data_IF_662100183556
#
_entry.id   IF_662100183556
#
_cell.length_a   1.000
_cell.length_b   1.000
_cell.length_c   1.000
_cell.angle_alpha   90.00
_cell.angle_beta   90.00
_cell.angle_gamma   90.00
#
_symmetry.space_group_name_H-M   'P 1'
#
loop_
_entity.id
_entity.type
_entity.pdbx_description
1 polymer ?
#
# COMPACT_ATOMS: atom_id res chain seq x y z
N UNK A 1 -0.24 -30.19 -48.77
CA UNK A 1 -0.18 -30.82 -47.32
C UNK A 1 -1.04 -29.72 -46.65
N UNK A 2 -1.94 -30.16 -46.48
CA UNK A 2 -3.42 -29.46 -45.87
C UNK A 2 -3.03 -28.95 -44.28
N UNK A 3 -3.26 -27.31 -44.49
CA UNK A 3 -2.76 -26.18 -43.15
C UNK A 3 -3.99 -26.75 -42.57
N UNK A 4 -2.86 -27.33 -41.24
CA UNK A 4 -3.73 -27.66 -40.21
C UNK A 4 -4.32 -26.63 -39.40
N UNK A 5 -5.44 -26.54 -39.18
CA UNK A 5 -5.84 -25.21 -38.48
C UNK A 5 -5.61 -25.70 -36.71
N UNK A 6 -4.77 -25.08 -36.57
CA UNK A 6 -4.19 -24.76 -35.18
C UNK A 6 -4.72 -23.48 -34.20
N UNK A 7 -6.52 -24.71 -33.34
CA UNK A 7 -7.20 -24.44 -32.72
C UNK A 7 -6.24 -23.99 -30.90
N UNK A 8 -6.51 -23.32 -30.64
CA UNK A 8 -5.84 -23.12 -29.10
C UNK A 8 -6.90 -24.08 -27.99
N UNK A 9 -6.04 -24.69 -27.68
CA UNK A 9 -7.64 -25.28 -26.05
C UNK A 9 -7.78 -24.64 -25.30
N UNK A 10 -8.81 -25.04 -24.85
CA UNK A 10 -9.49 -24.18 -23.88
C UNK A 10 -8.49 -24.54 -22.38
N UNK A 11 -8.56 -24.02 -21.40
CA UNK A 11 -8.23 -23.92 -20.06
C UNK A 11 -8.61 -25.34 -19.48
N UNK A 12 -9.70 -25.44 -20.11
CA UNK A 12 -10.18 -27.32 -19.32
C UNK A 12 -10.44 -28.10 -20.53
N UNK A 13 -10.04 -29.38 -20.56
CA UNK A 13 -10.08 -30.31 -22.07
C UNK A 13 -11.69 -30.60 -22.84
N UNK A 14 -12.51 -29.98 -21.66
CA UNK A 14 -13.87 -30.80 -21.26
C UNK A 14 -14.49 -29.52 -22.16
N UNK A 15 -14.03 -28.23 -21.92
CA UNK A 15 -14.75 -27.22 -22.53
C UNK A 15 -13.90 -26.92 -24.40
N UNK A 16 -12.94 -27.79 -25.19
CA UNK A 16 -12.36 -27.40 -25.60
C UNK A 16 -13.23 -27.25 -27.26
N UNK A 17 -14.19 -28.25 -26.97
CA UNK A 17 -15.31 -28.24 -28.23
C UNK A 17 -15.97 -26.69 -28.49
N UNK A 18 -16.68 -26.54 -27.77
CA UNK A 18 -17.41 -25.23 -27.44
C UNK A 18 -16.37 -23.91 -28.11
N UNK A 19 -14.48 -23.90 -27.28
CA UNK A 19 -13.91 -23.03 -27.79
C UNK A 19 -13.79 -23.14 -28.91
N UNK A 20 -13.90 -24.65 -29.98
CA UNK A 20 -13.55 -24.44 -31.44
C UNK A 20 -14.61 -23.58 -32.13
N UNK A 21 -15.88 -23.95 -31.39
CA UNK A 21 -16.76 -23.56 -32.30
C UNK A 21 -17.53 -21.95 -32.40
N UNK A 22 -16.95 -21.67 -30.98
CA UNK A 22 -16.91 -20.32 -31.04
C UNK A 22 -15.57 -19.65 -31.68
N UNK A 23 -14.19 -19.83 -32.00
CA UNK A 23 -13.20 -19.84 -32.61
C UNK A 23 -13.26 -19.51 -34.06
N UNK A 24 -14.11 -20.69 -34.58
CA UNK A 24 -14.60 -20.84 -35.88
C UNK A 24 -15.27 -19.61 -36.33
N UNK A 25 -16.18 -19.77 -35.63
CA UNK A 25 -17.29 -17.86 -35.90
C UNK A 25 -16.67 -16.73 -35.61
N UNK A 26 -15.82 -16.71 -34.38
CA UNK A 26 -15.11 -15.60 -34.16
C UNK A 26 -14.25 -15.59 -35.59
N UNK A 27 -13.27 -16.60 -36.22
CA UNK A 27 -12.09 -15.78 -37.05
C UNK A 27 -12.97 -15.88 -38.62
N UNK A 28 -13.96 -15.86 -38.45
CA UNK A 28 -14.84 -15.96 -40.04
C UNK A 28 -15.69 -14.31 -39.87
N UNK A 29 -16.34 -14.08 -38.35
CA UNK A 29 -16.39 -12.66 -38.19
C UNK A 29 -15.89 -11.30 -38.17
N UNK A 30 -14.52 -11.60 -37.57
CA UNK A 30 -13.86 -10.41 -36.94
C UNK A 30 -12.84 -9.97 -38.06
N UNK A 31 -12.81 -10.30 -39.08
CA UNK A 31 -12.14 -10.27 -40.42
C UNK A 31 -12.90 -9.15 -40.89
N UNK A 32 -14.13 -9.06 -41.16
CA UNK A 32 -15.30 -8.55 -41.35
C UNK A 32 -15.85 -7.43 -40.87
N UNK A 33 -15.36 -7.09 -39.63
CA UNK A 33 -15.88 -6.24 -38.09
C UNK A 33 -14.60 -5.33 -38.35
N UNK A 34 -13.51 -5.62 -38.57
CA UNK A 34 -12.32 -4.51 -38.63
C UNK A 34 -12.14 -4.06 -40.26
N UNK A 35 -12.98 -4.44 -41.52
CA UNK A 35 -12.65 -3.62 -42.37
C UNK A 35 -13.27 -2.23 -42.46
N UNK A 36 -12.46 -1.36 -42.27
CA UNK A 36 -12.48 0.21 -42.83
C UNK A 36 -13.80 0.85 -43.95
N UNK A 37 -14.18 0.07 -45.00
CA UNK A 37 -14.75 -0.07 -45.59
C UNK A 37 -16.71 -0.20 -45.07
N UNK A 38 -16.64 -1.08 -43.85
CA UNK A 38 -17.72 -1.91 -43.82
C UNK A 38 -18.53 -1.33 -42.22
N UNK A 39 -17.66 -0.22 -41.69
CA UNK A 39 -18.11 0.74 -40.27
C UNK A 39 -19.23 1.30 -40.09
N UNK A 40 -20.17 1.16 -40.82
CA UNK A 40 -21.66 2.17 -40.60
C UNK A 40 -22.44 1.19 -40.36
N UNK A 41 -22.71 0.25 -40.03
CA UNK A 41 -23.52 -1.07 -39.80
C UNK A 41 -23.65 -1.51 -38.00
N UNK A 42 -24.34 -1.38 -37.09
CA UNK A 42 -24.82 -1.94 -36.16
C UNK A 42 -24.54 -3.26 -36.35
N UNK A 43 -23.36 -3.65 -35.98
CA UNK A 43 -23.09 -5.15 -36.02
C UNK A 43 -23.51 -5.96 -34.76
N UNK A 44 -24.47 -6.92 -34.56
CA UNK A 44 -25.16 -7.32 -33.29
C UNK A 44 -23.82 -8.87 -33.44
N UNK A 45 -23.40 -9.00 -32.53
CA UNK A 45 -22.29 -10.56 -32.72
C UNK A 45 -22.82 -11.16 -32.70
N UNK A 46 -22.54 -11.95 -34.26
CA UNK A 46 -23.13 -13.54 -34.33
C UNK A 46 -22.50 -14.57 -33.57
N UNK A 47 -21.47 -14.02 -33.30
CA UNK A 47 -21.26 -15.69 -32.29
C UNK A 47 -21.30 -15.44 -30.27
N UNK A 48 -22.24 -14.37 -30.34
CA UNK A 48 -22.50 -14.03 -28.61
C UNK A 48 -22.60 -15.06 -27.93
N UNK A 49 -24.07 -16.08 -29.07
CA UNK A 49 -24.21 -17.41 -28.09
C UNK A 49 -23.44 -18.21 -27.73
N UNK A 50 -22.58 -18.45 -28.97
CA UNK A 50 -21.31 -19.66 -29.07
C UNK A 50 -20.82 -19.05 -27.62
N UNK A 51 -20.10 -17.53 -27.43
CA UNK A 51 -19.68 -17.27 -26.57
C UNK A 51 -19.74 -17.69 -25.44
N UNK A 52 -21.46 -17.23 -24.92
CA UNK A 52 -22.08 -17.74 -23.64
C UNK A 52 -22.13 -19.07 -23.47
N UNK A 53 -22.37 -20.13 -24.45
CA UNK A 53 -22.09 -21.38 -23.88
C UNK A 53 -20.70 -21.63 -23.50
N UNK A 54 -19.48 -21.20 -24.25
CA UNK A 54 -18.08 -21.37 -23.49
C UNK A 54 -18.17 -20.70 -22.35
N UNK A 55 -18.72 -19.78 -22.19
CA UNK A 55 -18.36 -19.17 -20.83
C UNK A 55 -19.28 -19.85 -19.46
N UNK A 56 -20.25 -20.00 -20.13
CA UNK A 56 -20.69 -21.43 -19.05
C UNK A 56 -20.50 -22.38 -18.38
N UNK A 57 -19.04 -22.92 -19.39
CA UNK A 57 -18.51 -23.75 -19.25
C UNK A 57 -17.47 -23.65 -18.69
N UNK A 58 -16.29 -22.62 -18.66
CA UNK A 58 -15.34 -22.26 -17.92
C UNK A 58 -15.62 -21.81 -16.35
N UNK A 59 -16.64 -20.55 -16.24
CA UNK A 59 -16.40 -20.19 -15.47
C UNK A 59 -16.97 -20.68 -14.03
N UNK A 60 -17.87 -21.87 -13.97
CA UNK A 60 -18.01 -22.29 -12.60
C UNK A 60 -16.49 -23.58 -12.23
N UNK A 61 -15.86 -23.57 -13.33
CA UNK A 61 -14.51 -24.46 -13.42
C UNK A 61 -12.99 -23.63 -12.79
N UNK A 62 -13.13 -22.60 -13.32
CA UNK A 62 -12.25 -21.42 -12.44
C UNK A 62 -12.31 -21.35 -11.09
N UNK A 63 -14.14 -21.14 -10.59
CA UNK A 63 -14.35 -21.11 -9.56
C UNK A 63 -13.55 -21.88 -8.66
N UNK A 64 -13.78 -22.96 -8.95
CA UNK A 64 -13.63 -24.35 -8.05
C UNK A 64 -12.17 -24.94 -8.05
N UNK A 65 -11.43 -24.91 -9.09
CA UNK A 65 -10.20 -25.04 -9.66
C UNK A 65 -9.28 -24.22 -9.46
N UNK A 66 -9.45 -22.76 -9.12
CA UNK A 66 -8.37 -21.64 -8.96
C UNK A 66 -7.28 -21.61 -9.43
N UNK A 67 -7.17 -22.01 -10.90
CA UNK A 67 -5.57 -22.37 -10.93
C UNK A 67 -4.53 -20.88 -10.82
N UNK A 68 -5.21 -19.97 -10.59
CA UNK A 68 -4.32 -18.56 -10.06
C UNK A 68 -3.80 -18.67 -8.68
N UNK A 69 -4.50 -19.39 -7.86
CA UNK A 69 -4.04 -19.46 -6.55
C UNK A 69 -2.60 -20.48 -6.40
N UNK A 70 -1.55 -19.54 -6.38
CA UNK A 70 -0.22 -19.95 -6.14
C UNK A 70 0.12 -20.57 -4.97
N UNK A 71 0.56 -21.69 -4.56
CA UNK A 71 0.59 -22.29 -3.56
C UNK A 71 1.68 -22.07 -2.65
N UNK A 72 1.76 -21.28 -1.55
CA UNK A 72 3.08 -20.03 -0.77
C UNK A 72 4.28 -22.01 -0.65
N UNK A 73 3.71 -22.90 -0.39
CA UNK A 73 4.66 -24.27 -0.16
C UNK A 73 5.41 -24.56 -1.28
N UNK A 74 4.52 -24.37 -3.08
CA UNK A 74 5.73 -24.80 -4.15
C UNK A 74 6.45 -23.74 -4.47
N UNK A 75 6.14 -22.25 -3.92
CA UNK A 75 7.52 -21.35 -3.89
C UNK A 75 8.65 -22.04 -3.10
N UNK A 76 8.51 -22.33 -2.21
CA UNK A 76 9.25 -22.01 -0.75
C UNK A 76 10.31 -23.68 -1.29
N UNK A 77 9.43 -24.30 -2.12
CA UNK A 77 10.59 -25.35 -2.42
C UNK A 77 11.29 -25.25 -3.66
N UNK A 78 10.87 -24.44 -4.63
CA UNK A 78 11.57 -23.69 -5.67
C UNK A 78 12.95 -22.76 -5.15
N UNK A 79 12.70 -22.34 -4.07
CA UNK A 79 13.90 -21.18 -3.51
C UNK A 79 14.91 -21.86 -2.83
N UNK A 80 14.62 -22.90 -2.45
CA UNK A 80 16.03 -24.12 -1.19
C UNK A 80 17.10 -24.08 -2.39
N UNK A 81 16.49 -24.49 -3.77
CA UNK A 81 17.72 -25.73 -4.32
C UNK A 81 18.71 -24.89 -4.97
N UNK A 82 18.63 -23.97 -5.56
CA UNK A 82 19.51 -23.30 -6.60
C UNK A 82 20.53 -22.20 -6.07
N UNK A 83 19.92 -21.37 -5.53
CA UNK A 83 20.27 -20.10 -5.60
C UNK A 83 21.32 -19.54 -4.33
N UNK A 84 21.60 -20.46 -3.67
CA UNK A 84 22.68 -19.96 -2.07
C UNK A 84 23.82 -21.20 -1.93
N UNK A 85 23.43 -22.39 -2.67
CA UNK A 85 24.94 -23.42 -3.17
C UNK A 85 26.13 -22.26 -3.76
N UNK A 86 26.04 -21.70 -4.74
CA UNK A 86 27.32 -21.20 -5.27
C UNK A 86 27.89 -19.59 -4.94
N UNK A 87 26.85 -18.84 -4.43
CA UNK A 87 27.36 -17.33 -3.89
C UNK A 87 28.84 -17.67 -3.50
N UNK A 88 29.64 -17.22 -4.48
CA UNK A 88 31.35 -16.98 -3.49
C UNK A 88 31.56 -15.24 -3.43
N UNK A 89 32.13 -14.95 -2.67
CA UNK A 89 32.31 -13.54 -2.29
C UNK A 89 33.44 -13.01 -3.39
N UNK A 90 33.93 -11.84 -3.54
CA UNK A 90 34.85 -11.29 -4.29
C UNK A 90 36.67 -12.05 -3.97
N UNK A 91 36.30 -13.09 -3.08
CA UNK A 91 38.10 -13.28 -2.62
C UNK A 91 37.79 -14.91 -2.88
N UNK A 92 36.69 -15.38 -3.33
CA UNK A 92 36.45 -16.94 -3.65
C UNK A 92 35.97 -17.81 -2.81
N UNK A 93 35.54 -17.02 -1.58
CA UNK A 93 34.69 -17.57 0.07
C UNK A 93 33.42 -17.87 -0.18
N UNK A 94 32.85 -19.31 0.40
CA UNK A 94 31.33 -19.15 0.27
C UNK A 94 30.70 -18.18 1.25
N UNK A 95 29.62 -17.57 0.71
CA UNK A 95 28.96 -16.54 1.70
C UNK A 95 28.01 -17.59 2.38
N UNK A 96 28.01 -17.58 3.57
CA UNK A 96 26.82 -18.29 4.79
C UNK A 96 25.65 -17.58 3.98
N UNK A 97 24.68 -18.44 4.12
CA UNK A 97 23.05 -18.00 3.95
C UNK A 97 22.79 -16.98 5.26
N UNK A 98 21.69 -15.70 4.92
CA UNK A 98 21.01 -15.05 5.68
C UNK A 98 20.47 -15.79 6.58
N UNK A 99 20.75 -16.37 8.31
CA UNK A 99 20.04 -17.33 8.88
C UNK A 99 18.52 -15.65 9.39
N UNK A 100 17.10 -16.28 9.08
CA UNK A 100 16.25 -15.47 9.50
C UNK A 100 16.19 -15.26 10.76
N UNK A 101 16.23 -13.51 11.06
CA UNK A 101 15.96 -13.55 12.49
C UNK A 101 14.92 -13.97 12.89
N UNK A 102 14.75 -15.04 13.74
CA UNK A 102 13.80 -15.15 14.62
C UNK A 102 13.25 -14.51 15.50
N UNK A 103 12.40 -13.47 15.66
CA UNK A 103 11.62 -12.99 16.75
C UNK A 103 11.30 -13.85 17.62
N UNK A 104 12.01 -14.03 18.78
CA UNK A 104 11.74 -14.77 20.18
C UNK A 104 11.34 -13.68 21.05
N UNK A 105 10.32 -13.30 21.48
CA UNK A 105 9.73 -12.99 22.73
C UNK A 105 10.09 -13.59 24.28
N UNK A 106 10.81 -13.19 24.80
CA UNK A 106 10.64 -14.29 26.02
C UNK A 106 11.89 -14.33 26.71
N UNK A 107 12.48 -13.68 28.29
CA UNK A 107 12.21 -14.17 29.33
C UNK A 107 13.92 -13.47 29.89
N UNK A 108 14.01 -13.25 31.30
CA UNK A 108 14.98 -12.10 31.91
C UNK A 108 15.98 -13.14 32.12
N UNK A 109 17.36 -12.25 32.52
CA UNK A 109 18.58 -12.44 32.72
C UNK A 109 19.08 -11.38 33.30
N UNK A 110 19.10 -10.82 34.43
CA UNK A 110 19.75 -9.94 35.25
C UNK A 110 21.16 -9.65 35.46
N UNK A 111 21.52 -8.98 34.64
CA UNK A 111 22.89 -7.90 35.16
C UNK A 111 22.94 -6.97 35.26
N UNK A 112 22.69 -6.03 36.63
CA UNK A 112 22.93 -4.94 37.35
C UNK A 112 24.24 -3.92 36.98
N UNK A 113 24.40 -3.13 36.22
CA UNK A 113 24.62 -2.11 36.32
C UNK A 113 24.09 -0.84 36.34
N UNK A 114 24.20 -0.51 37.80
CA UNK A 114 23.84 0.70 38.52
C UNK A 114 24.68 1.64 37.77
N UNK A 115 23.65 2.57 37.13
CA UNK A 115 23.52 4.43 36.17
C UNK A 115 22.57 5.04 36.51
N UNK A 116 22.81 5.67 37.82
CA UNK A 116 21.55 6.45 38.27
C UNK A 116 21.63 7.64 36.95
N UNK A 117 21.29 7.37 35.81
CA UNK A 117 20.94 8.50 35.14
C UNK A 117 19.37 9.27 34.91
N UNK A 118 19.06 9.88 35.68
CA UNK A 118 18.54 11.10 35.67
C UNK A 118 17.91 11.54 34.30
N UNK A 119 16.81 10.45 33.52
CA UNK A 119 16.33 11.14 32.49
C UNK A 119 15.72 12.30 32.42
N UNK A 120 16.92 13.24 31.80
CA UNK A 120 16.84 14.48 31.25
C UNK A 120 16.34 14.41 29.73
N UNK A 121 14.57 14.42 30.03
CA UNK A 121 14.42 14.46 28.49
C UNK A 121 14.27 15.61 27.98
N UNK A 122 15.41 15.83 26.57
CA UNK A 122 15.91 16.74 26.22
C UNK A 122 14.16 16.97 25.11
N UNK A 123 13.72 17.68 25.76
CA UNK A 123 12.37 18.31 25.17
C UNK A 123 12.46 19.37 24.22
N UNK A 124 12.36 19.04 22.82
CA UNK A 124 12.70 19.86 21.94
C UNK A 124 11.80 21.08 21.89
N UNK A 125 12.99 22.44 21.57
CA UNK A 125 12.22 23.57 21.86
C UNK A 125 10.28 23.85 20.88
N UNK A 126 10.16 22.82 19.70
CA UNK A 126 9.15 22.44 19.48
C UNK A 126 7.90 22.01 19.69
N UNK A 127 8.53 21.14 20.75
CA UNK A 127 7.46 20.42 21.85
C UNK A 127 6.94 20.78 22.90
N UNK A 128 7.91 21.97 23.39
CA UNK A 128 7.89 22.85 24.46
C UNK A 128 6.56 23.93 24.45
N UNK A 129 6.38 24.35 23.16
CA UNK A 129 5.10 25.04 23.02
C UNK A 129 4.01 24.70 23.01
N UNK A 130 3.82 23.35 22.17
CA UNK A 130 2.65 22.34 22.23
C UNK A 130 2.75 22.15 24.28
N UNK A 131 3.30 22.27 24.58
CA UNK A 131 2.87 22.11 26.04
C UNK A 131 2.50 23.29 26.62
N UNK A 132 2.77 23.86 26.21
CA UNK A 132 2.45 25.40 26.91
C UNK A 132 0.87 25.61 26.34
N UNK A 133 0.64 25.26 25.55
CA UNK A 133 -0.66 25.41 24.77
C UNK A 133 -1.35 24.66 25.47
N UNK A 134 -1.27 22.95 25.74
CA UNK A 134 -2.12 22.27 26.55
C UNK A 134 -2.35 22.68 27.75
N UNK A 135 -1.42 22.96 28.41
CA UNK A 135 -1.68 23.86 30.18
C UNK A 135 -2.08 25.14 29.68
N UNK A 136 -2.35 25.64 28.77
CA UNK A 136 -3.28 27.22 28.47
C UNK A 136 -4.48 26.58 28.28
N UNK A 137 -4.55 25.19 27.72
CA UNK A 137 -6.25 24.98 26.94
C UNK A 137 -6.65 24.47 28.38
N UNK A 138 -5.95 23.46 28.96
CA UNK A 138 -6.76 22.99 30.74
C UNK A 138 -6.68 24.01 31.62
N UNK A 139 -5.93 25.13 31.76
CA UNK A 139 -6.85 26.11 32.43
C UNK A 139 -7.81 26.58 31.67
N UNK A 140 -7.82 27.18 30.63
CA UNK A 140 -9.28 27.63 30.12
C UNK A 140 -10.50 26.50 30.00
N UNK A 141 -10.40 25.55 30.40
CA UNK A 141 -11.36 24.53 30.32
C UNK A 141 -11.70 24.46 31.98
N UNK A 142 -10.87 24.52 32.99
CA UNK A 142 -11.00 24.74 34.58
C UNK A 142 -11.95 25.65 34.74
N UNK A 143 -11.55 27.02 33.60
CA UNK A 143 -12.24 28.63 34.21
C UNK A 143 -13.21 28.19 33.82
N UNK A 144 -13.92 27.72 32.55
CA UNK A 144 -15.13 27.38 32.00
C UNK A 144 -15.82 26.44 33.45
N UNK A 145 -15.35 25.25 33.74
CA UNK A 145 -16.01 24.05 34.31
C UNK A 145 -15.96 25.29 35.91
N UNK A 146 -15.64 26.01 36.20
CA UNK A 146 -15.35 26.68 37.72
C UNK A 146 -17.02 27.65 37.44
N UNK A 147 -16.72 28.70 36.47
CA UNK A 147 -18.04 29.22 35.88
C UNK A 147 -19.23 28.81 36.07
N UNK A 148 -19.61 27.45 35.21
CA UNK A 148 -20.59 26.39 35.25
C UNK A 148 -20.90 26.05 37.05
N UNK A 149 -19.98 25.81 37.60
CA UNK A 149 -20.39 25.25 39.20
C UNK A 149 -20.86 26.57 40.03
N UNK A 150 -20.27 27.79 39.20
CA UNK A 150 -20.30 29.12 40.24
C UNK A 150 -22.06 30.00 39.57
N UNK A 151 -22.24 29.14 38.52
CA UNK A 151 -23.78 29.40 37.85
C UNK A 151 -24.52 28.71 38.63
N UNK A 152 -24.67 27.77 39.01
CA UNK A 152 -25.40 26.60 39.15
C UNK A 152 -25.56 26.60 40.88
N UNK A 153 -24.46 27.09 41.30
CA UNK A 153 -24.93 27.50 42.61
C UNK A 153 -24.23 28.85 43.45
N UNK A 154 -25.50 29.70 43.16
CA UNK A 154 -24.74 31.07 43.34
C UNK A 154 -24.97 31.39 44.62
N UNK A 155 -23.31 31.35 45.28
CA UNK A 155 -23.45 32.27 46.58
C UNK A 155 -23.74 33.84 46.41
N UNK A 156 -23.50 34.44 48.23
CA UNK A 156 -22.82 35.63 48.02
C UNK A 156 -22.07 36.18 47.37
N UNK A 157 -22.20 37.39 46.86
CA UNK A 157 -21.28 38.00 45.60
C UNK A 157 -21.13 37.12 43.78
N UNK A 158 -21.74 36.06 44.16
CA UNK A 158 -21.86 35.37 42.71
C UNK A 158 -22.10 35.74 41.38
N UNK A 159 -22.83 37.18 41.27
CA UNK A 159 -22.59 38.12 40.38
C UNK A 159 -21.36 38.77 40.15
N UNK A 160 -19.85 39.36 41.06
CA UNK A 160 -19.35 39.93 40.77
C UNK A 160 -18.40 38.75 40.25
N UNK A 161 -18.25 37.84 41.00
CA UNK A 161 -17.36 36.45 40.82
C UNK A 161 -17.66 36.04 39.31
N UNK A 162 -19.02 35.77 38.36
CA UNK A 162 -19.67 36.16 37.11
C UNK A 162 -19.17 36.48 36.61
N UNK A 163 -18.95 37.83 36.85
CA UNK A 163 -18.50 38.78 35.88
C UNK A 163 -17.18 38.61 35.76
N UNK A 164 -16.49 38.85 36.85
CA UNK A 164 -14.83 38.53 37.01
C UNK A 164 -14.37 37.75 35.81
N UNK A 165 -15.11 36.01 36.09
CA UNK A 165 -14.79 34.93 35.56
C UNK A 165 -15.18 34.87 34.24
N UNK A 166 -16.54 35.53 33.71
CA UNK A 166 -16.73 36.09 31.97
C UNK A 166 -15.46 37.13 31.68
N UNK A 167 -14.72 37.81 32.17
CA UNK A 167 -13.83 38.76 31.72
C UNK A 167 -12.99 37.94 31.26
N UNK A 168 -12.32 37.10 32.27
CA UNK A 168 -11.13 36.15 32.44
C UNK A 168 -11.55 35.17 31.45
N UNK A 169 -12.65 34.34 30.79
CA UNK A 169 -12.36 33.59 29.38
C UNK A 169 -12.79 34.39 28.33
N UNK A 170 -13.21 35.58 28.21
CA UNK A 170 -12.65 36.85 27.06
C UNK A 170 -11.65 36.67 26.98
N UNK A 171 -11.38 37.33 27.68
CA UNK A 171 -9.18 37.35 27.65
C UNK A 171 -8.96 36.36 27.14
N UNK A 172 -8.86 34.99 27.84
CA UNK A 172 -8.41 33.48 27.48
C UNK A 172 -8.27 33.22 25.79
N UNK A 173 -9.90 33.57 25.12
CA UNK A 173 -10.20 33.21 24.16
C UNK A 173 -9.40 34.49 23.28
N UNK A 174 -9.15 35.56 23.54
CA UNK A 174 -8.51 36.32 22.59
C UNK A 174 -6.93 35.97 22.50
N UNK A 175 -6.17 35.35 23.95
CA UNK A 175 -4.93 35.36 24.06
C UNK A 175 -4.80 33.77 23.28
N UNK A 176 -5.87 32.48 23.24
CA UNK A 176 -5.70 31.60 22.63
C UNK A 176 -5.58 31.43 21.01
N UNK A 177 -6.50 32.28 20.69
CA UNK A 177 -6.72 33.40 19.43
C UNK A 177 -5.40 34.15 18.35
N UNK A 178 -4.28 34.67 19.27
CA UNK A 178 -3.46 35.21 19.29
C UNK A 178 -2.02 34.19 18.99
N UNK A 179 -2.10 33.01 19.78
CA UNK A 179 -1.14 32.18 20.09
C UNK A 179 -1.20 31.23 18.88
N UNK A 180 -2.53 31.17 18.45
CA UNK A 180 -3.03 30.42 16.97
C UNK A 180 -1.86 30.52 16.15
N UNK A 181 -1.49 31.40 15.79
CA UNK A 181 -0.66 32.19 14.77
C UNK A 181 0.56 31.40 14.93
N UNK A 182 0.76 30.91 16.14
CA UNK A 182 2.14 30.26 16.28
C UNK A 182 2.08 28.66 15.74
N UNK A 183 1.33 27.91 15.36
CA UNK A 183 0.98 26.83 15.09
C UNK A 183 0.79 26.62 13.68
N UNK A 184 0.43 27.51 12.57
CA UNK A 184 -0.05 27.44 11.29
C UNK A 184 1.15 27.04 10.78
N UNK A 185 2.17 26.51 10.96
CA UNK A 185 3.25 25.91 10.41
C UNK A 185 2.81 24.08 10.25
N UNK A 186 2.07 23.79 11.45
CA UNK A 186 1.84 22.27 11.24
C UNK A 186 0.50 21.99 10.65
N UNK A 187 0.72 21.27 9.85
CA UNK A 187 -0.82 20.82 9.16
C UNK A 187 -1.85 19.60 10.29
N UNK A 188 -2.76 19.89 10.37
CA UNK A 188 -3.58 18.56 10.90
C UNK A 188 -4.44 18.13 9.54
N UNK A 189 -4.30 16.75 9.82
CA UNK A 189 -5.07 16.46 8.41
C UNK A 189 -7.03 16.89 8.76
N UNK A 190 -7.04 16.77 7.86
CA UNK A 190 -8.89 17.03 7.74
C UNK A 190 -9.76 16.07 8.49
N UNK A 191 -9.45 14.90 8.18
CA UNK A 191 -10.23 13.53 8.75
C UNK A 191 -9.97 13.62 9.64
N UNK A 192 -9.08 14.39 10.59
CA UNK A 192 -8.95 13.95 12.22
C UNK A 192 -10.13 14.64 13.24
N UNK A 193 -10.53 15.89 12.01
CA UNK A 193 -11.60 16.55 12.82
C UNK A 193 -12.76 15.72 13.43
N UNK A 194 -13.29 14.80 12.36
CA UNK A 194 -14.03 13.83 11.80
C UNK A 194 -14.27 12.55 13.61
N UNK A 195 -12.84 12.47 13.68
CA UNK A 195 -12.62 11.55 14.56
C UNK A 195 -12.99 12.26 16.19
N UNK A 196 -12.77 13.59 16.00
CA UNK A 196 -12.84 14.89 17.55
C UNK A 196 -14.25 15.16 17.60
N UNK A 197 -15.02 14.98 16.57
CA UNK A 197 -16.41 15.51 16.62
C UNK A 197 -17.47 14.02 17.05
N UNK A 198 -16.88 13.06 16.28
CA UNK A 198 -17.81 11.85 16.95
C UNK A 198 -16.54 11.04 18.55
N UNK A 199 -16.15 12.07 18.94
CA UNK A 199 -15.32 11.53 20.50
C UNK A 199 -14.25 10.89 20.05
N UNK A 200 -13.86 10.08 18.82
CA UNK A 200 -13.50 8.79 19.01
C UNK A 200 -11.62 9.18 19.83
N UNK A 201 -10.74 8.45 19.53
CA UNK A 201 -9.10 8.88 19.81
C UNK A 201 -8.45 9.10 18.34
N UNK A 202 -7.86 10.58 18.30
CA UNK A 202 -7.22 10.57 17.03
C UNK A 202 -6.12 9.75 16.69
N UNK A 203 -5.72 8.81 17.51
CA UNK A 203 -4.39 8.28 17.40
C UNK A 203 -5.09 6.56 16.29
N UNK A 204 -6.26 6.35 16.55
CA UNK A 204 -6.57 5.17 16.09
C UNK A 204 -6.39 5.64 14.10
N UNK A 205 -6.82 7.01 14.08
CA UNK A 205 -6.65 7.57 12.52
C UNK A 205 -5.29 7.08 12.17
N UNK A 206 -4.31 7.99 12.92
CA UNK A 206 -2.80 7.53 13.03
C UNK A 206 -2.48 5.97 12.42
N UNK A 207 -2.71 5.54 13.65
CA UNK A 207 -2.45 3.81 13.62
C UNK A 207 -3.27 3.27 12.04
N UNK A 208 -4.74 3.38 11.86
CA UNK A 208 -5.15 3.20 10.40
C UNK A 208 -3.93 3.47 9.01
N UNK A 209 -3.73 4.63 9.23
CA UNK A 209 -2.47 5.28 7.96
C UNK A 209 -1.72 4.72 8.02
N UNK A 210 -0.92 3.94 9.14
CA UNK A 210 0.59 3.50 9.34
C UNK A 210 0.25 2.34 8.47
N UNK A 211 -0.79 1.49 9.05
CA UNK A 211 -1.22 0.26 8.42
C UNK A 211 -1.45 0.25 6.96
N UNK A 212 -2.24 0.83 6.78
CA UNK A 212 -3.20 1.07 5.35
C UNK A 212 -1.71 1.30 4.42
N UNK A 213 -0.73 2.34 4.73
CA UNK A 213 0.83 2.71 4.19
C UNK A 213 1.43 1.31 3.88
N UNK A 214 1.86 0.91 5.34
CA UNK A 214 2.52 -0.56 4.62
C UNK A 214 1.65 -1.52 4.18
N UNK A 215 0.78 -2.15 4.29
CA UNK A 215 -0.24 -2.28 3.61
C UNK A 215 0.13 -2.39 1.67
N UNK A 216 -0.35 -1.49 1.47
CA UNK A 216 0.32 -0.76 0.38
C UNK A 216 1.75 -0.75 -0.40
N UNK A 217 2.92 -0.72 0.61
CA UNK A 217 3.79 -0.45 0.15
C UNK A 217 3.84 -1.83 -0.09
N UNK A 218 3.92 -2.99 0.86
CA UNK A 218 3.84 -4.48 0.91
C UNK A 218 3.65 -4.97 -0.70
N UNK A 219 2.18 -4.32 -0.87
CA UNK A 219 1.62 -4.61 -2.11
C UNK A 219 2.12 -4.05 -3.84
N UNK A 220 2.67 -2.91 -3.45
CA UNK A 220 3.58 -2.03 -4.86
C UNK A 220 4.91 -3.12 -5.09
N UNK A 221 5.70 -3.14 -3.67
CA UNK A 221 6.77 -3.86 -3.92
C UNK A 221 6.75 -5.15 -4.82
N UNK A 222 5.95 -6.22 -3.83
CA UNK A 222 5.44 -7.59 -4.72
C UNK A 222 5.13 -7.04 -6.12
N UNK A 223 4.16 -6.33 -6.35
CA UNK A 223 3.92 -5.87 -7.79
C UNK A 223 5.37 -5.66 -8.70
N UNK A 224 6.14 -4.78 -8.12
CA UNK A 224 7.58 -4.46 -8.16
C UNK A 224 8.19 -5.80 -9.02
N UNK A 225 8.30 -6.47 -8.19
CA UNK A 225 8.89 -8.03 -7.92
C UNK A 225 8.24 -8.93 -8.92
N UNK A 226 6.92 -8.66 -9.05
CA UNK A 226 6.36 -9.34 -10.56
C UNK A 226 6.88 -9.02 -11.34
N UNK A 227 6.64 -7.56 -11.34
CA UNK A 227 7.47 -6.97 -13.12
C UNK A 227 8.68 -7.37 -13.42
N UNK A 228 9.47 -7.47 -12.19
CA UNK A 228 10.65 -7.64 -12.25
C UNK A 228 11.00 -9.31 -12.95
N UNK A 229 10.46 -10.33 -12.70
CA UNK A 229 10.53 -11.67 -13.28
C UNK A 229 10.00 -11.87 -14.12
N UNK A 230 8.89 -10.95 -14.57
CA UNK A 230 8.30 -11.13 -15.65
C UNK A 230 8.88 -10.67 -16.94
N UNK A 231 9.50 -9.58 -16.44
CA UNK A 231 10.75 -8.73 -17.61
C UNK A 231 11.81 -9.68 -17.66
N UNK A 232 12.77 -10.24 -16.90
CA UNK A 232 13.75 -11.34 -16.82
C UNK A 232 12.99 -12.61 -17.79
N UNK A 233 12.04 -13.02 -17.60
CA UNK A 233 11.53 -14.41 -18.16
C UNK A 233 10.82 -13.87 -19.63
N UNK A 234 10.71 -12.49 -19.90
CA UNK A 234 10.30 -12.38 -21.36
C UNK A 234 12.13 -12.24 -22.58
N UNK A 235 12.75 -11.25 -21.05
CA UNK A 235 14.18 -11.07 -21.90
C UNK A 235 14.98 -13.00 -22.27
N UNK A 236 14.76 -13.44 -21.24
CA UNK A 236 15.24 -14.80 -21.69
C UNK A 236 14.72 -15.70 -22.88
N UNK A 237 13.12 -15.12 -22.97
CA UNK A 237 12.98 -15.94 -24.39
C UNK A 237 13.15 -15.38 -26.02
N UNK A 238 13.36 -13.74 -25.13
CA UNK A 238 13.57 -13.56 -26.83
C UNK A 238 14.78 -13.58 -27.18
N UNK A 239 15.55 -14.02 -25.77
CA UNK A 239 17.32 -14.06 -26.29
C UNK A 239 17.33 -15.58 -27.03
N UNK A 240 16.31 -16.17 -26.68
CA UNK A 240 15.85 -17.40 -27.63
C UNK A 240 15.92 -17.76 -28.53
N UNK A 241 14.64 -16.61 -29.03
CA UNK A 241 14.02 -16.47 -30.37
C UNK A 241 14.97 -15.68 -31.39
N UNK A 242 15.24 -14.75 -30.87
CA UNK A 242 16.31 -13.97 -31.61
C UNK A 242 17.57 -12.98 -30.89
N UNK A 243 18.70 -14.19 -30.77
CA UNK A 243 19.78 -13.33 -29.95
C UNK A 243 20.34 -12.37 -30.09
N UNK A 244 20.55 -11.83 -32.04
CA UNK A 244 21.65 -11.15 -32.18
C UNK A 244 21.16 -9.75 -31.63
N UNK A 245 18.93 -9.68 -31.72
CA UNK A 245 18.36 -8.42 -31.22
C UNK A 245 18.20 -8.81 -29.70
N UNK A 246 18.71 -9.67 -29.15
CA UNK A 246 18.42 -9.53 -27.82
C UNK A 246 19.68 -9.41 -27.73
N UNK A 247 21.02 -9.30 -28.08
CA UNK A 247 22.34 -8.91 -27.59
C UNK A 247 22.40 -7.26 -27.50
N UNK A 248 21.82 -6.61 -28.67
CA UNK A 248 21.89 -5.30 -28.78
C UNK A 248 21.19 -4.64 -28.07
N UNK A 249 20.39 -4.66 -27.83
CA UNK A 249 19.38 -4.59 -26.36
C UNK A 249 19.92 -4.36 -25.34
N UNK A 250 20.55 -5.22 -25.20
CA UNK A 250 21.11 -5.77 -23.54
C UNK A 250 22.40 -4.40 -23.68
N UNK A 251 23.24 -4.05 -24.32
CA UNK A 251 24.58 -3.67 -24.74
C UNK A 251 23.58 -1.53 -24.41
N UNK A 252 22.60 -1.59 -25.52
CA UNK A 252 22.08 -0.27 -25.42
C UNK A 252 21.17 0.14 -23.41
N UNK A 253 21.08 -1.21 -23.19
CA UNK A 253 20.02 -0.80 -21.40
C UNK A 253 21.49 -0.41 -20.79
N UNK A 254 22.54 -1.41 -20.84
CA UNK A 254 23.65 -1.32 -19.63
C UNK A 254 23.92 0.06 -19.96
N UNK A 255 24.31 0.76 -21.13
CA UNK A 255 24.69 2.15 -21.21
C UNK A 255 23.36 3.42 -20.51
N UNK A 256 22.43 2.75 -20.33
CA UNK A 256 21.23 3.75 -20.04
C UNK A 256 21.14 3.55 -18.56
N UNK A 257 21.74 2.28 -18.30
CA UNK A 257 21.42 2.25 -16.48
C UNK A 257 22.35 3.33 -16.15
N UNK A 258 23.76 3.70 -16.79
CA UNK A 258 24.98 4.50 -15.97
C UNK A 258 24.62 5.89 -15.63
N UNK A 259 23.23 5.90 -16.74
CA UNK A 259 22.78 7.92 -16.62
C UNK A 259 22.31 7.94 -15.57
N UNK A 260 21.58 7.06 -15.12
CA UNK A 260 20.80 6.80 -14.09
C UNK A 260 20.53 7.23 -12.71
N UNK A 261 21.78 7.03 -11.69
CA UNK A 261 21.99 7.04 -10.83
C UNK A 261 21.46 8.33 -10.49
N UNK A 262 20.32 8.81 -9.05
CA UNK A 262 20.19 10.27 -8.96
C UNK A 262 21.81 10.22 -8.24
N UNK A 263 21.90 11.92 -8.47
CA UNK A 263 22.79 12.47 -7.74
C UNK A 263 21.85 12.53 -6.50
N UNK A 264 22.32 12.94 -5.30
CA UNK A 264 21.35 12.44 -3.79
C UNK A 264 21.17 11.21 -3.30
N UNK A 265 21.68 10.07 -3.04
CA UNK A 265 21.90 9.80 -1.48
C UNK A 265 23.27 10.38 -0.99
#
# INVERSE_FOLDING_TARGET
MRSGDRFMTSIYKECNEFKKDYERCFNEFFPHFVDPNNSRVNHNNPCENLHNIYRNCVEPRLYQDKPYDMNRNDIESDLEDDYWNDALDEIGNKIPSPELREDNEGDEGKKKSNVTSNSFRFVDPEDAKFEKLELDLGRFIEDVRQLGVTASDPGENANEIIRAKLRKIAAGLQNMNEVSSQFMNHQIPVKIFDFVDEMKNPNVYSKAVFEETDAKNSEVNGKIEQYKKYRSIILAKWAEEMPDAALQYMIMREESKSDKAPPFL
#
